data_IF_482437005628
#
_entry.id   IF_482437005628
#
_cell.length_a   1.000
_cell.length_b   1.000
_cell.length_c   1.000
_cell.angle_alpha   90.00
_cell.angle_beta   90.00
_cell.angle_gamma   90.00
#
_symmetry.space_group_name_H-M   'P 1'
#
loop_
_entity.id
_entity.type
_entity.pdbx_description
1 polymer ?
#
# COMPACT_ATOMS: atom_id res chain seq x y z
N UNK A 1 -4.20 13.24 2.40
CA UNK A 1 -5.48 14.16 1.72
C UNK A 1 -6.26 14.62 2.72
N UNK A 2 -6.52 13.03 3.41
CA UNK A 2 -7.82 13.12 4.79
C UNK A 2 -7.50 14.18 6.00
N UNK A 3 -6.38 14.41 6.11
CA UNK A 3 -6.35 15.67 7.09
C UNK A 3 -6.33 16.83 6.53
N UNK A 4 -7.09 17.91 7.13
CA UNK A 4 -7.51 19.22 6.45
C UNK A 4 -8.52 18.59 5.35
N UNK A 5 -8.92 17.87 5.34
CA UNK A 5 -10.24 18.17 4.46
C UNK A 5 -9.96 17.85 2.70
N UNK A 6 -8.93 18.08 2.49
CA UNK A 6 -8.35 18.30 0.68
C UNK A 6 -8.98 17.14 -0.15
N UNK A 7 -9.13 15.98 0.50
CA UNK A 7 -9.83 14.84 0.08
C UNK A 7 -11.34 14.70 -0.86
N UNK A 8 -12.04 15.74 0.38
CA UNK A 8 -13.36 16.23 -0.23
C UNK A 8 -13.44 17.24 -1.20
N UNK A 9 -12.26 17.79 -1.20
CA UNK A 9 -12.67 18.85 -2.42
C UNK A 9 -11.72 19.21 -3.80
N UNK A 10 -11.49 17.50 -3.81
CA UNK A 10 -11.23 16.55 -5.69
C UNK A 10 -12.11 16.91 -6.45
N UNK A 11 -12.59 17.09 -7.74
CA UNK A 11 -13.00 16.70 -8.53
C UNK A 11 -12.78 15.84 -9.42
N UNK A 12 -13.83 15.37 -10.06
CA UNK A 12 -13.76 14.66 -11.68
C UNK A 12 -12.36 15.34 -12.54
N UNK A 13 -12.84 16.72 -13.02
CA UNK A 13 -11.87 17.28 -13.41
C UNK A 13 -10.68 17.35 -13.18
N UNK A 14 -9.84 17.32 -11.94
CA UNK A 14 -8.99 17.44 -11.06
C UNK A 14 -8.27 15.58 -11.22
N UNK A 15 -9.10 14.65 -10.86
CA UNK A 15 -8.91 13.47 -11.00
C UNK A 15 -8.25 13.10 -12.84
N UNK A 16 -9.22 13.51 -13.77
CA UNK A 16 -9.03 13.44 -14.59
C UNK A 16 -7.27 13.74 -15.42
N UNK A 17 -7.31 15.31 -14.94
CA UNK A 17 -6.04 15.98 -15.22
C UNK A 17 -4.96 15.16 -15.13
N UNK A 18 -5.24 15.00 -13.43
CA UNK A 18 -3.97 14.20 -13.08
C UNK A 18 -3.77 13.01 -13.17
N UNK A 19 -4.66 12.21 -13.84
CA UNK A 19 -4.22 10.95 -14.42
C UNK A 19 -3.79 10.98 -15.51
N UNK A 20 -4.03 11.91 -16.67
CA UNK A 20 -3.07 12.43 -17.90
C UNK A 20 -1.91 12.45 -17.45
N UNK A 21 -1.70 13.95 -16.37
CA UNK A 21 -0.22 13.95 -16.52
C UNK A 21 0.54 12.87 -15.95
N UNK A 22 -0.02 12.07 -15.25
CA UNK A 22 1.32 10.63 -14.68
C UNK A 22 1.13 9.76 -16.04
N UNK A 23 0.12 10.11 -17.26
CA UNK A 23 0.22 9.46 -18.14
C UNK A 23 0.08 7.90 -18.66
N UNK A 24 -1.56 7.86 -17.75
CA UNK A 24 -2.04 7.49 -18.28
C UNK A 24 -3.17 7.82 -19.01
N UNK A 25 -3.55 6.19 -20.19
CA UNK A 25 -5.23 6.54 -20.91
C UNK A 25 -6.42 6.25 -19.94
N UNK A 26 -6.67 7.73 -19.35
CA UNK A 26 -7.97 8.09 -18.48
C UNK A 26 -9.08 7.50 -18.62
N UNK A 27 -9.36 7.29 -19.88
CA UNK A 27 -10.96 6.35 -20.39
C UNK A 27 -10.85 4.86 -20.32
N UNK A 28 -9.71 4.67 -20.50
CA UNK A 28 -8.96 3.26 -19.74
C UNK A 28 -9.16 2.87 -18.36
N UNK A 29 -8.12 3.91 -18.06
CA UNK A 29 -7.81 3.36 -16.70
C UNK A 29 -8.77 3.79 -15.39
N UNK A 30 -9.21 4.71 -15.48
CA UNK A 30 -10.15 5.23 -14.56
C UNK A 30 -11.64 4.40 -14.03
N UNK A 31 -12.26 3.62 -15.31
CA UNK A 31 -12.94 3.16 -14.77
C UNK A 31 -12.69 1.26 -14.51
N UNK A 32 -11.35 0.85 -14.60
CA UNK A 32 -10.59 0.41 -13.55
C UNK A 32 -10.39 0.27 -11.84
N UNK A 33 -9.98 1.71 -11.90
CA UNK A 33 -9.84 2.06 -10.24
C UNK A 33 -11.55 2.67 -10.00
N UNK A 34 -12.49 2.57 -10.23
CA UNK A 34 -13.80 2.62 -9.57
C UNK A 34 -14.20 1.34 -9.86
N UNK A 35 -14.06 0.56 -10.26
CA UNK A 35 -14.57 -1.25 -10.52
C UNK A 35 -14.04 -1.83 -9.22
N UNK A 36 -12.78 -1.57 -9.16
CA UNK A 36 -12.27 -2.00 -7.39
C UNK A 36 -12.64 -1.64 -6.04
N UNK A 37 -13.24 -0.18 -6.84
CA UNK A 37 -13.42 0.75 -5.61
C UNK A 37 -15.04 1.39 -5.87
N UNK A 38 -16.30 0.43 -5.78
CA UNK A 38 -17.76 0.82 -6.03
C UNK A 38 -18.15 2.27 -5.50
N UNK A 39 -17.47 2.38 -4.45
CA UNK A 39 -18.11 3.52 -3.60
C UNK A 39 -17.08 5.01 -3.20
N UNK A 40 -16.24 4.46 -4.31
CA UNK A 40 -14.98 5.79 -4.37
C UNK A 40 -14.82 7.05 -4.31
N UNK A 41 -14.76 7.90 -3.56
CA UNK A 41 -15.68 9.38 -4.48
C UNK A 41 -14.02 9.85 -5.32
N UNK A 42 -13.88 11.18 -6.10
CA UNK A 42 -13.15 11.52 -7.14
C UNK A 42 -11.51 11.60 -5.84
N UNK A 43 -12.12 12.08 -4.61
CA UNK A 43 -10.45 11.77 -4.09
C UNK A 43 -9.97 10.33 -3.34
N UNK A 44 -10.91 10.05 -3.40
CA UNK A 44 -10.44 8.58 -2.76
C UNK A 44 -9.06 7.81 -3.79
N UNK A 45 -10.11 7.69 -5.49
CA UNK A 45 -9.59 7.67 -6.72
C UNK A 45 -8.37 8.43 -6.65
N UNK A 46 -8.50 9.72 -6.82
CA UNK A 46 -6.83 10.17 -6.85
C UNK A 46 -6.22 9.42 -6.13
N UNK A 47 -6.36 9.46 -4.37
CA UNK A 47 -5.57 8.84 -3.55
C UNK A 47 -4.79 7.83 -4.06
N UNK A 48 -5.60 6.74 -4.57
CA UNK A 48 -4.99 5.35 -5.25
C UNK A 48 -4.53 5.64 -6.07
N UNK A 49 -4.30 6.60 -7.25
CA UNK A 49 -3.38 7.17 -8.59
C UNK A 49 -1.97 7.41 -8.12
N UNK A 50 -2.25 8.12 -6.73
CA UNK A 50 -0.82 8.85 -6.14
C UNK A 50 -0.01 7.98 -5.27
N UNK A 51 -1.09 6.41 -5.01
CA UNK A 51 -0.25 5.90 -4.07
C UNK A 51 0.54 4.51 -4.86
N UNK A 52 -0.42 4.67 -6.43
CA UNK A 52 0.35 3.63 -7.22
C UNK A 52 1.59 4.08 -7.68
N UNK A 53 1.70 6.02 -8.43
CA UNK A 53 2.65 6.51 -8.96
C UNK A 53 3.98 6.73 -8.31
N UNK A 54 3.92 6.91 -6.39
CA UNK A 54 4.81 7.09 -5.21
C UNK A 54 5.30 6.15 -5.13
N UNK A 55 4.62 5.30 -4.66
CA UNK A 55 5.29 4.28 -3.67
C UNK A 55 4.85 2.57 -4.23
N UNK A 56 3.23 2.21 -4.67
CA UNK A 56 3.38 1.10 -5.02
C UNK A 56 3.96 0.22 -6.42
N UNK A 57 4.04 1.02 -7.56
CA UNK A 57 4.70 0.55 -8.45
C UNK A 57 6.19 1.29 -8.60
N UNK A 58 6.94 1.46 -8.23
CA UNK A 58 8.03 1.83 -7.93
C UNK A 58 9.00 0.65 -7.01
N UNK A 59 7.85 0.51 -6.02
CA UNK A 59 8.71 -0.47 -5.32
C UNK A 59 8.78 -1.90 -5.90
N UNK A 60 7.27 -2.36 -7.06
CA UNK A 60 7.41 -3.42 -7.50
C UNK A 60 8.34 -2.98 -8.32
N UNK A 61 8.34 -2.52 -9.27
CA UNK A 61 9.63 -2.14 -10.32
C UNK A 61 11.25 -2.60 -9.61
N UNK A 62 11.16 -2.22 -8.24
CA UNK A 62 12.37 -2.28 -7.61
C UNK A 62 12.53 -3.89 -7.24
N UNK A 63 11.31 -4.80 -7.02
CA UNK A 63 11.36 -6.02 -6.30
C UNK A 63 12.04 -6.70 -8.11
N UNK A 64 11.15 -6.18 -8.70
CA UNK A 64 11.14 -7.57 -10.09
C UNK A 64 12.91 -6.83 -10.65
N UNK A 65 13.63 -5.99 -10.46
CA UNK A 65 14.93 -5.41 -10.93
C UNK A 65 15.77 -6.20 -9.80
N UNK A 66 15.68 -6.59 -8.89
CA UNK A 66 16.11 -6.97 -7.92
C UNK A 66 16.50 -8.58 -7.66
N UNK A 67 15.25 -8.83 -8.39
CA UNK A 67 14.81 -10.17 -8.48
C UNK A 67 16.09 -10.93 -9.69
N UNK A 68 15.23 -9.97 -11.08
CA UNK A 68 16.50 -9.98 -12.45
C UNK A 68 17.83 -10.31 -12.12
N UNK A 69 18.38 -9.95 -11.37
CA UNK A 69 19.93 -9.58 -10.64
C UNK A 69 20.24 -10.75 -9.90
N UNK A 70 19.37 -11.77 -9.30
CA UNK A 70 19.75 -12.52 -8.30
C UNK A 70 19.65 -12.25 -7.36
N UNK A 71 18.65 -11.07 -6.95
CA UNK A 71 18.43 -11.47 -5.21
C UNK A 71 17.59 -11.94 -5.10
N UNK A 72 16.72 -11.98 -3.71
CA UNK A 72 15.24 -12.83 -3.59
C UNK A 72 14.38 -11.77 -2.83
N UNK A 73 13.86 -10.49 -3.15
CA UNK A 73 13.32 -9.40 -2.35
C UNK A 73 11.92 -10.31 -2.10
N UNK A 74 11.70 -9.76 -0.76
CA UNK A 74 10.20 -9.77 -0.29
C UNK A 74 9.67 -9.12 -0.04
N UNK A 75 8.29 -8.86 -0.48
CA UNK A 75 7.84 -7.62 -1.03
C UNK A 75 6.13 -7.59 0.47
N UNK A 76 6.11 -6.86 0.83
CA UNK A 76 4.47 -6.57 1.52
C UNK A 76 3.52 -5.56 1.36
N UNK A 77 2.31 -5.71 1.98
CA UNK A 77 1.39 -5.02 1.73
C UNK A 77 0.79 -4.45 2.64
N UNK A 78 1.04 -2.82 3.71
CA UNK A 78 0.19 -3.00 5.14
C UNK A 78 -0.89 -2.30 4.57
N UNK A 79 -2.15 -3.49 4.79
CA UNK A 79 -3.23 -2.67 4.66
C UNK A 79 -4.36 -2.68 5.60
N UNK A 80 -4.21 -2.61 7.01
CA UNK A 80 -4.74 -2.43 8.54
C UNK A 80 -4.92 -0.77 7.97
N UNK A 81 -5.96 -0.40 8.32
CA UNK A 81 -7.02 1.11 8.01
C UNK A 81 -6.76 1.41 9.76
N UNK A 82 -5.94 2.45 9.64
CA UNK A 82 -6.55 3.43 10.90
C UNK A 82 -7.71 3.79 11.19
N UNK A 83 -8.39 3.90 12.40
CA UNK A 83 -9.83 4.66 12.83
C UNK A 83 -9.60 5.95 12.66
N UNK A 84 -8.51 6.96 12.87
CA UNK A 84 -8.47 8.23 12.84
C UNK A 84 -9.16 8.77 11.26
N UNK A 85 -10.42 10.22 12.08
CA UNK A 85 -10.62 10.60 11.11
C UNK A 85 -12.31 9.52 10.17
N UNK A 86 -12.54 8.94 11.68
CA UNK A 86 -13.63 8.02 11.43
C UNK A 86 -13.30 7.36 10.32
N UNK A 87 -12.33 6.80 10.37
CA UNK A 87 -11.76 5.65 9.74
C UNK A 87 -11.55 5.93 8.06
N UNK A 88 -11.73 6.70 7.75
CA UNK A 88 -11.33 7.73 6.87
C UNK A 88 -9.72 7.97 6.27
N UNK A 89 -8.63 7.89 7.06
CA UNK A 89 -7.16 8.08 6.78
C UNK A 89 -6.67 6.47 6.62
N UNK A 90 -7.20 5.34 6.33
CA UNK A 90 -7.05 3.96 6.24
C UNK A 90 -5.69 3.39 6.68
N UNK A 91 -4.98 2.84 5.54
CA UNK A 91 -4.06 2.57 5.51
C UNK A 91 -2.44 3.43 4.96
N UNK A 92 -2.94 5.02 5.77
CA UNK A 92 -2.17 6.38 5.28
C UNK A 92 -0.67 6.05 5.14
N UNK A 93 -0.21 6.62 4.87
CA UNK A 93 1.32 6.96 4.61
C UNK A 93 2.04 6.86 6.05
N UNK A 94 3.25 5.33 6.82
CA UNK A 94 3.94 5.58 7.53
C UNK A 94 2.96 5.50 9.07
N UNK A 95 1.88 4.74 8.67
CA UNK A 95 1.22 4.27 10.20
C UNK A 95 1.92 3.24 10.38
N UNK A 96 2.49 2.18 9.96
CA UNK A 96 3.16 0.75 9.98
C UNK A 96 4.44 1.17 10.40
N UNK A 97 4.75 2.03 10.58
CA UNK A 97 6.12 2.14 11.30
C UNK A 97 6.38 1.68 13.04
N UNK A 98 4.88 2.47 13.41
CA UNK A 98 4.79 1.65 14.88
C UNK A 98 4.56 -0.18 15.11
N UNK A 99 3.91 -0.19 13.85
CA UNK A 99 4.04 -1.83 14.07
C UNK A 99 5.21 -2.09 13.67
N UNK A 100 6.03 -2.35 12.62
CA UNK A 100 7.10 -2.37 12.36
C UNK A 100 8.29 -2.66 13.87
N UNK A 101 7.96 -1.48 14.54
CA UNK A 101 9.17 -1.66 15.15
C UNK A 101 8.37 -1.63 16.74
N UNK A 102 7.48 -2.67 16.57
CA UNK A 102 6.48 -2.86 18.13
C UNK A 102 6.57 -1.92 18.76
N UNK A 103 6.13 -1.11 18.79
CA UNK A 103 6.16 0.44 19.40
C UNK A 103 5.15 1.08 19.58
N UNK A 104 3.64 0.18 19.44
CA UNK A 104 2.72 1.31 19.63
C UNK A 104 1.99 2.13 20.73
N UNK A 105 2.29 0.86 22.14
CA UNK A 105 2.39 1.75 23.34
C UNK A 105 3.44 3.05 23.48
N UNK A 106 3.97 3.71 23.14
CA UNK A 106 5.23 4.45 23.35
C UNK A 106 5.05 6.01 22.52
N UNK A 107 5.18 6.91 23.60
CA UNK A 107 4.90 8.01 23.52
C UNK A 107 5.15 8.75 21.87
N UNK A 108 4.38 9.37 21.09
CA UNK A 108 4.77 10.00 19.89
C UNK A 108 3.74 9.09 18.55
N UNK A 109 4.30 7.40 19.05
CA UNK A 109 4.33 6.38 18.05
C UNK A 109 3.00 6.09 17.59
N UNK A 110 1.97 6.36 18.61
CA UNK A 110 0.37 6.47 18.37
C UNK A 110 -0.21 7.69 17.76
N UNK A 111 0.64 8.88 17.08
CA UNK A 111 -0.18 9.77 16.62
C UNK A 111 -0.96 9.39 15.25
N UNK A 112 -0.63 8.35 14.46
CA UNK A 112 -1.20 8.11 12.92
C UNK A 112 -1.74 6.41 13.33
N UNK A 113 -1.79 6.07 14.11
CA UNK A 113 -2.48 4.58 14.62
C UNK A 113 -4.07 4.87 15.23
N UNK A 114 -3.63 5.81 16.01
CA UNK A 114 -5.33 5.86 16.76
C UNK A 114 -4.91 5.17 18.42
N UNK A 115 -6.37 5.15 18.93
CA UNK A 115 -6.29 4.36 20.52
C UNK A 115 -6.29 3.19 19.68
N UNK A 116 -5.66 2.20 20.35
CA UNK A 116 -5.85 0.97 20.72
C UNK A 116 -5.62 0.38 19.44
N UNK A 117 -4.51 0.42 18.61
CA UNK A 117 -4.12 -0.81 17.30
C UNK A 117 -3.72 -1.89 18.01
N UNK A 118 -4.02 -2.95 16.75
CA UNK A 118 -4.06 -4.69 17.36
C UNK A 118 -2.29 -4.38 17.49
N UNK A 119 -2.15 -5.21 18.07
CA UNK A 119 -0.91 -5.49 19.32
C UNK A 119 -0.20 -6.52 18.44
N UNK A 120 -1.37 -7.75 17.82
CA UNK A 120 -0.97 -8.54 16.84
C UNK A 120 -0.52 -9.00 16.02
N UNK A 121 -1.06 -7.86 15.41
CA UNK A 121 -0.29 -7.32 13.76
C UNK A 121 0.78 -6.74 14.05
N UNK A 122 1.18 -5.97 14.59
CA UNK A 122 2.37 -5.29 15.34
C UNK A 122 3.50 -6.65 15.83
N UNK A 123 3.27 -7.54 16.33
CA UNK A 123 3.68 -8.64 16.91
C UNK A 123 4.21 -9.82 15.69
N UNK A 124 3.33 -9.78 14.58
CA UNK A 124 3.25 -10.33 13.55
C UNK A 124 4.74 -9.25 12.23
N UNK A 125 4.73 -8.27 11.89
CA UNK A 125 5.49 -7.49 11.25
C UNK A 125 6.58 -7.60 11.95
N UNK A 126 6.41 -7.06 12.92
CA UNK A 126 8.05 -6.64 13.82
C UNK A 126 8.36 -7.86 14.17
N UNK A 127 7.87 -9.38 13.90
CA UNK A 127 8.46 -10.82 13.93
C UNK A 127 9.29 -10.93 12.17
N UNK A 128 8.30 -10.36 11.21
CA UNK A 128 8.94 -10.52 10.30
C UNK A 128 9.88 -9.59 9.60
N UNK A 129 9.71 -8.33 10.16
CA UNK A 129 11.07 -7.69 10.01
C UNK A 129 12.51 -8.33 10.71
N UNK A 130 12.38 -8.93 12.13
CA UNK A 130 13.46 -9.22 12.89
C UNK A 130 14.28 -10.45 12.31
N UNK A 131 13.12 -11.49 12.02
CA UNK A 131 13.25 -12.81 11.14
C UNK A 131 13.93 -12.23 9.75
N UNK A 132 13.76 -11.18 8.78
CA UNK A 132 14.63 -10.84 7.84
C UNK A 132 15.97 -10.47 7.88
N UNK A 133 15.70 -9.70 9.10
CA UNK A 133 17.28 -8.97 9.57
C UNK A 133 18.18 -10.40 10.52
N UNK A 134 17.76 -11.24 10.53
CA UNK A 134 18.86 -11.95 11.09
C UNK A 134 18.80 -13.77 10.15
N UNK A 135 17.96 -13.83 9.17
CA UNK A 135 18.05 -15.47 8.66
C UNK A 135 17.81 -15.03 7.03
N UNK A 136 17.29 -13.35 6.83
CA UNK A 136 17.31 -13.25 5.54
C UNK A 136 15.92 -13.64 4.37
N UNK A 137 14.90 -14.69 5.63
CA UNK A 137 13.84 -15.11 4.88
C UNK A 137 12.76 -14.82 6.02
N UNK A 138 11.87 -14.39 5.73
CA UNK A 138 10.90 -13.18 6.51
C UNK A 138 9.44 -14.40 6.67
N UNK A 139 9.17 -15.60 6.20
CA UNK A 139 8.50 -16.77 6.37
C UNK A 139 7.48 -16.77 5.06
N UNK A 140 7.56 -15.78 3.91
CA UNK A 140 7.07 -16.29 3.18
C UNK A 140 7.97 -16.42 1.75
N UNK A 141 7.64 -17.17 0.47
CA UNK A 141 8.15 -16.90 -0.69
C UNK A 141 8.59 -15.42 -1.16
N UNK A 142 9.76 -15.15 -1.40
CA UNK A 142 10.29 -14.00 -2.16
C UNK A 142 9.34 -13.70 -3.55
N UNK A 143 9.57 -12.83 -4.15
CA UNK A 143 9.02 -11.82 -5.01
C UNK A 143 9.38 -12.41 -6.30
N UNK A 144 8.64 -12.59 -6.97
CA UNK A 144 8.70 -13.06 -8.36
C UNK A 144 8.04 -12.29 -9.61
N UNK A 145 8.38 -12.18 -11.11
CA UNK A 145 7.39 -11.46 -12.02
C UNK A 145 6.29 -12.31 -12.21
N UNK A 146 6.55 -13.70 -11.80
CA UNK A 146 5.33 -14.34 -12.52
C UNK A 146 4.36 -14.63 -11.29
N UNK A 147 4.61 -15.20 -10.19
CA UNK A 147 3.65 -15.24 -9.06
C UNK A 147 3.31 -14.22 -8.43
N UNK A 148 3.98 -12.99 -8.27
CA UNK A 148 4.00 -12.05 -7.74
C UNK A 148 3.78 -11.80 -6.18
N UNK A 149 4.41 -13.01 -5.38
CA UNK A 149 3.81 -12.90 -4.14
C UNK A 149 3.70 -11.64 -3.27
N UNK A 150 3.07 -11.46 -2.56
CA UNK A 150 2.84 -10.11 -1.83
C UNK A 150 2.80 -10.61 -0.21
N UNK A 151 2.96 -10.56 1.18
CA UNK A 151 2.42 -10.67 2.21
C UNK A 151 1.64 -9.49 2.74
N UNK A 152 -0.03 -9.71 2.69
CA UNK A 152 -0.28 -8.62 3.06
C UNK A 152 -0.65 -8.65 4.73
N UNK A 153 -0.46 -7.62 5.62
CA UNK A 153 -0.66 -7.04 6.65
C UNK A 153 -1.84 -6.12 6.97
N UNK A 154 -2.87 -7.04 7.11
CA UNK A 154 -4.35 -6.90 7.78
C UNK A 154 -4.81 -6.93 8.90
N UNK A 155 -5.83 -6.75 9.53
CA UNK A 155 -6.94 -7.12 10.59
C UNK A 155 -5.67 -7.05 11.80
N UNK A 156 -5.88 -8.67 12.32
CA UNK A 156 -4.34 -8.73 13.63
C UNK A 156 -3.41 -9.59 12.98
N UNK A 157 -3.06 -9.73 11.36
CA UNK A 157 -1.91 -10.77 11.51
C UNK A 157 -1.56 -10.23 9.68
N UNK A 158 -0.82 -11.87 8.64
CA UNK A 158 -0.52 -11.53 7.71
C UNK A 158 -0.82 -12.68 7.14
N UNK A 159 -1.53 -12.26 5.54
CA UNK A 159 -2.05 -13.52 4.54
C UNK A 159 -1.00 -13.11 3.25
N UNK A 160 -0.49 -14.43 2.93
CA UNK A 160 0.09 -14.22 1.67
C UNK A 160 -0.90 -14.36 0.68
N UNK A 161 -0.89 -12.74 -0.28
CA UNK A 161 -1.69 -12.89 -1.76
C UNK A 161 -0.41 -12.37 -3.35
N UNK A 162 -1.45 -13.57 -4.15
CA UNK A 162 -0.83 -13.03 -5.63
C UNK A 162 -1.18 -11.85 -6.37
N UNK A 163 -0.16 -10.83 -6.57
CA UNK A 163 -0.25 -9.98 -7.40
C UNK A 163 -1.62 -9.08 -7.06
N UNK A 164 -1.78 -8.38 -6.19
CA UNK A 164 -2.48 -7.94 -5.76
C UNK A 164 -3.23 -6.61 -6.31
N UNK A 165 -4.15 -6.26 -6.79
CA UNK A 165 -4.66 -5.00 -7.72
C UNK A 165 -4.00 -5.61 -9.18
N UNK A 166 -3.71 -7.00 -10.02
CA UNK A 166 -2.61 -6.87 -10.93
C UNK A 166 -3.25 -5.76 -12.10
N UNK A 167 -5.07 -5.56 -11.96
CA UNK A 167 -5.32 -4.68 -13.45
C UNK A 167 -4.95 -3.29 -13.21
N UNK A 168 -4.88 -2.63 -11.78
CA UNK A 168 -4.25 -1.35 -12.08
C UNK A 168 -3.00 -0.91 -12.13
N UNK A 169 -2.02 -2.11 -11.45
CA UNK A 169 -0.90 -2.55 -11.85
C UNK A 169 -0.21 -2.37 -12.90
N UNK A 170 -1.62 -3.35 -14.00
CA UNK A 170 -0.55 -3.12 -15.87
C UNK A 170 -1.01 -1.73 -16.53
N UNK A 171 -1.97 -0.94 -15.88
CA UNK A 171 -1.94 0.46 -16.14
C UNK A 171 -1.13 0.87 -16.44
N UNK A 172 -0.13 0.68 -15.77
CA UNK A 172 1.68 1.26 -15.42
C UNK A 172 2.67 0.89 -16.38
N UNK A 173 2.36 -0.25 -16.75
CA UNK A 173 3.25 -1.05 -17.72
C UNK A 173 3.77 0.47 -19.14
N UNK A 174 5.08 0.83 -18.84
CA UNK A 174 5.69 1.16 -19.64
C UNK A 174 5.64 2.81 -19.16
N UNK A 175 4.94 3.80 -17.85
CA UNK A 175 4.87 4.57 -17.67
C UNK A 175 5.85 5.15 -16.32
N UNK A 176 5.68 3.75 -15.66
CA UNK A 176 6.49 4.22 -14.36
C UNK A 176 7.24 2.56 -13.79
#
# INVERSE_FOLDING_TARGET
LVPGGAIDRVTDDRLVTTARVMGLDVEHALPVYRTSRPHATPGDLLGALITDWFFRIPAIRLAEAHARNGGSPHVYEFAWRSPLFNGRFGAAHAVEIGFVFDNLGRDGAMTLAGNEPPQALADAMHHAWVTLATSGAPGWSPYDARERTVMRFAGTGGTVVMDPAAKERQLWDGIR
#
